data_IF_600459203350
#
_entry.id   IF_600459203350
#
_cell.length_a   1.000
_cell.length_b   1.000
_cell.length_c   1.000
_cell.angle_alpha   90.00
_cell.angle_beta   90.00
_cell.angle_gamma   90.00
#
_symmetry.space_group_name_H-M   'P 1'
#
loop_
_entity.id
_entity.type
_entity.pdbx_description
1 polymer ?
#
# COMPACT_ATOMS: atom_id res chain seq x y z
N UNK A 1 10.72 2.60 9.92
CA UNK A 1 10.03 3.06 8.75
C UNK A 1 10.32 2.03 7.65
N UNK A 2 9.53 1.33 6.82
CA UNK A 2 9.93 0.34 6.21
C UNK A 2 10.60 0.62 5.29
N UNK A 3 12.39 -0.11 5.45
CA UNK A 3 13.32 0.35 4.47
C UNK A 3 13.82 -0.45 3.10
N UNK A 4 12.62 -1.45 2.98
CA UNK A 4 12.23 -2.72 1.69
C UNK A 4 12.38 -2.03 0.69
N UNK A 5 13.13 -2.07 -0.54
CA UNK A 5 13.60 -1.52 -1.49
C UNK A 5 12.25 -1.91 -2.65
N UNK A 6 11.91 -2.77 -2.50
CA UNK A 6 10.35 -3.90 -2.98
C UNK A 6 9.41 -4.09 -2.06
N UNK A 7 8.71 -3.94 -2.26
CA UNK A 7 7.05 -4.13 -1.70
C UNK A 7 6.25 -4.69 -2.93
N UNK A 8 5.82 -6.39 -2.66
CA UNK A 8 4.69 -6.20 -3.72
C UNK A 8 3.44 -5.97 -2.98
N UNK A 9 2.50 -6.46 -3.96
CA UNK A 9 0.63 -5.90 -3.27
C UNK A 9 0.73 -6.79 -2.24
N UNK A 10 0.92 -8.57 -2.69
CA UNK A 10 0.29 -9.71 -1.93
C UNK A 10 1.10 -9.66 -0.49
N UNK A 11 2.39 -8.57 -0.46
CA UNK A 11 2.60 -8.46 1.20
C UNK A 11 2.58 -7.40 1.90
N UNK A 12 1.23 -6.91 1.51
CA UNK A 12 0.49 -5.76 2.17
C UNK A 12 -0.56 -6.40 3.05
N UNK A 13 -0.71 -5.73 3.95
CA UNK A 13 -1.71 -6.48 5.25
C UNK A 13 -2.58 -4.72 5.34
N UNK A 14 -3.60 -4.96 5.48
CA UNK A 14 -4.44 -3.75 6.15
C UNK A 14 -4.55 -3.82 7.60
N UNK A 15 -4.45 -3.19 8.52
CA UNK A 15 -4.67 -3.03 9.83
C UNK A 15 -5.37 -1.92 10.11
N UNK A 16 -6.08 -1.92 11.35
CA UNK A 16 -6.63 -0.88 12.38
C UNK A 16 -5.74 -0.05 13.11
N UNK A 17 -5.83 1.33 13.29
CA UNK A 17 -4.46 1.70 13.64
C UNK A 17 -6.24 2.90 14.69
N UNK A 18 -6.74 2.56 15.49
CA UNK A 18 -7.83 3.36 16.22
C UNK A 18 -8.70 2.81 15.04
N UNK A 19 -9.63 3.75 14.19
CA UNK A 19 -10.70 4.15 13.33
C UNK A 19 -10.30 4.16 11.91
N UNK A 20 -8.57 3.84 11.95
CA UNK A 20 -8.02 4.17 10.52
C UNK A 20 -7.65 2.91 9.94
N UNK A 21 -8.15 2.84 8.72
CA UNK A 21 -7.08 1.56 8.18
C UNK A 21 -5.59 1.81 7.43
N UNK A 22 -5.13 1.08 7.88
CA UNK A 22 -3.35 1.48 7.75
C UNK A 22 -2.98 0.76 6.71
N UNK A 23 -2.17 0.52 5.77
CA UNK A 23 -1.78 -0.71 4.88
C UNK A 23 -0.25 -0.63 5.87
N UNK A 24 0.12 -1.99 5.69
CA UNK A 24 1.19 -2.13 6.52
C UNK A 24 2.25 -3.48 6.26
N UNK A 25 3.43 -3.56 5.63
CA UNK A 25 4.38 -4.40 5.15
C UNK A 25 4.45 -5.42 5.61
N UNK A 26 3.67 -6.70 5.30
CA UNK A 26 3.53 -7.89 5.96
C UNK A 26 4.84 -8.63 7.23
N UNK A 27 6.10 -8.43 6.38
CA UNK A 27 7.12 -9.03 6.83
C UNK A 27 7.81 -7.78 7.91
N UNK A 28 7.40 -6.32 7.45
CA UNK A 28 8.03 -5.56 8.91
C UNK A 28 7.39 -5.34 9.96
N UNK A 29 5.87 -5.28 9.74
CA UNK A 29 5.06 -5.06 10.30
C UNK A 29 4.79 -3.17 10.41
N UNK A 30 5.53 -2.42 9.59
CA UNK A 30 5.65 -1.28 9.64
C UNK A 30 4.48 -0.95 8.73
N UNK A 31 3.84 0.75 9.08
CA UNK A 31 3.33 1.23 7.93
C UNK A 31 4.05 1.77 6.72
N UNK A 32 3.18 1.54 5.86
CA UNK A 32 3.90 2.12 4.73
C UNK A 32 4.02 3.37 4.98
N UNK A 33 4.66 4.15 4.53
CA UNK A 33 5.43 6.01 4.16
C UNK A 33 4.30 6.20 3.23
N UNK A 34 4.36 7.66 2.71
CA UNK A 34 3.63 8.35 1.73
C UNK A 34 3.86 7.61 0.27
N UNK A 35 4.80 7.43 0.15
CA UNK A 35 5.74 7.06 -1.16
C UNK A 35 5.17 5.65 -1.75
N UNK A 36 5.48 4.90 -1.01
CA UNK A 36 5.22 3.36 -0.98
C UNK A 36 3.57 3.32 -0.70
N UNK A 37 2.62 4.07 0.16
CA UNK A 37 1.56 3.94 -0.09
C UNK A 37 0.99 4.57 -1.66
N UNK A 38 1.52 6.00 -1.98
CA UNK A 38 0.62 6.16 -3.42
C UNK A 38 0.86 5.23 -4.47
N UNK A 39 2.49 4.43 -4.58
CA UNK A 39 2.89 3.74 -5.49
C UNK A 39 1.78 2.31 -5.00
N UNK A 40 1.84 1.83 -4.12
CA UNK A 40 0.64 0.54 -3.90
C UNK A 40 -0.80 0.95 -4.18
N UNK A 41 -1.15 2.32 -4.00
CA UNK A 41 -2.79 2.43 -4.53
C UNK A 41 -2.97 2.71 -5.97
N UNK A 42 -1.51 3.04 -6.73
CA UNK A 42 -1.88 2.86 -8.28
C UNK A 42 -1.50 1.86 -8.22
N UNK A 43 -0.93 0.59 -7.98
CA UNK A 43 -0.47 -0.29 -8.96
C UNK A 43 -2.17 -1.15 -8.40
N UNK A 44 -2.62 -0.90 -7.13
CA UNK A 44 -3.66 -1.71 -6.73
C UNK A 44 -5.30 -1.29 -7.96
N UNK A 45 -5.29 -0.16 -8.08
CA UNK A 45 -6.24 0.38 -9.06
C UNK A 45 -5.90 -0.04 -10.51
N UNK A 46 -4.57 -0.36 -10.81
CA UNK A 46 -4.49 -0.95 -12.06
C UNK A 46 -4.64 -2.30 -12.24
N UNK A 47 -4.04 -3.44 -11.02
CA UNK A 47 -4.61 -4.67 -10.90
C UNK A 47 -5.82 -4.86 -10.60
N UNK A 48 -7.31 -4.26 -10.33
CA UNK A 48 -8.33 -4.03 -10.45
C UNK A 48 -8.75 -3.52 -11.70
N UNK A 49 -8.38 -3.29 -12.86
CA UNK A 49 -8.81 -2.74 -14.29
C UNK A 49 -8.96 -1.69 -14.01
N UNK A 50 -9.56 -0.65 -12.97
CA UNK A 50 -9.56 0.86 -13.28
C UNK A 50 -8.29 1.45 -13.82
N UNK A 51 -8.65 1.85 -14.80
CA UNK A 51 -7.99 3.33 -15.48
C UNK A 51 -7.99 4.64 -14.89
N UNK A 52 -7.21 4.35 -14.22
CA UNK A 52 -7.71 6.10 -13.98
C UNK A 52 -7.51 7.17 -15.09
N UNK A 53 -8.81 7.50 -15.23
CA UNK A 53 -8.69 8.97 -16.51
C UNK A 53 -8.48 9.98 -15.27
N UNK A 54 -7.01 10.31 -16.02
CA UNK A 54 -6.66 11.52 -15.21
C UNK A 54 -7.31 12.58 -16.00
N UNK A 55 -7.88 13.75 -14.97
CA UNK A 55 -9.04 14.44 -14.90
C UNK A 55 -8.91 15.71 -14.23
#
# INVERSE_FOLDING_TARGET
MCECSKTHLYEIEFKLDGMTVVPTHKNCGFPLDEKQADKFQKELVKSWGFEQEEN
#
